data_IF_519876171635
#
_entry.id   IF_519876171635
#
_cell.length_a   1.000
_cell.length_b   1.000
_cell.length_c   1.000
_cell.angle_alpha   90.00
_cell.angle_beta   90.00
_cell.angle_gamma   90.00
#
_symmetry.space_group_name_H-M   'P 1'
#
loop_
_entity.id
_entity.type
_entity.pdbx_description
1 polymer ?
#
# COMPACT_ATOMS: atom_id res chain seq x y z
N UNK A 1 7.54 2.89 14.10
CA UNK A 1 8.45 3.23 13.52
C UNK A 1 9.14 3.95 13.60
N UNK A 2 9.20 5.47 13.45
CA UNK A 2 10.09 6.82 13.55
C UNK A 2 11.83 6.45 13.52
N UNK A 3 11.83 7.14 14.48
CA UNK A 3 13.15 7.81 14.74
C UNK A 3 13.96 6.04 15.60
N UNK A 4 13.13 5.48 15.72
CA UNK A 4 14.07 3.85 16.61
C UNK A 4 15.11 2.91 15.36
N UNK A 5 15.78 2.71 15.71
CA UNK A 5 16.83 2.17 15.02
C UNK A 5 16.71 0.42 15.60
N UNK A 6 17.62 -0.24 15.07
CA UNK A 6 17.53 -1.43 15.70
C UNK A 6 19.03 -2.15 15.81
N UNK A 7 19.49 -2.27 16.80
CA UNK A 7 21.21 -2.56 16.68
C UNK A 7 21.54 -4.29 17.50
N UNK A 8 22.16 -4.98 16.57
CA UNK A 8 22.80 -6.19 16.85
C UNK A 8 23.65 -5.80 17.48
N UNK A 9 24.42 -6.29 18.91
CA UNK A 9 25.74 -5.81 19.45
C UNK A 9 25.78 -7.14 20.43
N UNK A 10 27.06 -7.71 19.83
CA UNK A 10 27.32 -9.36 20.93
C UNK A 10 25.81 -9.91 20.88
N UNK A 11 25.45 -10.28 20.09
CA UNK A 11 24.14 -11.03 20.41
C UNK A 11 22.80 -10.75 21.48
N UNK A 12 23.34 -9.50 21.87
CA UNK A 12 22.20 -8.59 22.63
C UNK A 12 21.20 -7.54 21.59
N UNK A 13 20.17 -7.94 21.07
CA UNK A 13 18.86 -6.72 20.54
C UNK A 13 18.70 -5.70 21.35
N UNK A 14 19.23 -3.83 20.70
CA UNK A 14 19.05 -3.11 21.37
C UNK A 14 17.72 -2.56 20.76
N UNK A 15 17.09 -1.59 21.31
CA UNK A 15 16.39 -0.14 20.28
C UNK A 15 17.14 0.56 20.94
N UNK A 16 17.54 1.57 20.06
CA UNK A 16 18.30 2.86 20.40
C UNK A 16 17.53 3.97 19.55
N UNK A 17 17.65 5.07 19.99
CA UNK A 17 16.99 6.14 18.97
C UNK A 17 18.37 7.13 18.20
N UNK A 18 18.92 7.52 17.25
CA UNK A 18 20.24 7.81 16.43
C UNK A 18 19.95 8.80 15.81
N UNK A 19 20.38 10.42 15.89
CA UNK A 19 20.41 10.99 14.84
C UNK A 19 21.10 10.46 14.08
N UNK A 20 22.43 10.03 14.44
CA UNK A 20 23.13 9.67 13.12
C UNK A 20 22.90 8.81 11.97
N UNK A 21 21.68 7.37 12.47
CA UNK A 21 21.00 6.62 11.76
C UNK A 21 19.98 7.67 10.52
N UNK A 22 19.40 8.42 11.45
CA UNK A 22 18.55 9.21 11.22
C UNK A 22 19.02 10.05 9.55
N UNK A 23 19.97 10.63 9.34
CA UNK A 23 20.79 11.36 8.72
C UNK A 23 21.25 10.60 7.35
N UNK A 24 22.20 9.55 7.83
CA UNK A 24 23.17 8.73 7.15
C UNK A 24 22.42 7.35 6.41
N UNK A 25 20.66 7.89 5.91
CA UNK A 25 20.38 6.99 5.11
C UNK A 25 19.70 5.62 5.47
N UNK A 26 19.74 5.89 7.07
CA UNK A 26 18.88 4.73 7.89
C UNK A 26 19.82 3.70 8.13
N UNK A 27 21.24 3.79 7.76
CA UNK A 27 22.13 2.74 8.40
C UNK A 27 23.23 3.25 9.03
N UNK A 28 23.98 3.45 10.67
CA UNK A 28 24.91 3.82 10.71
C UNK A 28 26.25 2.47 10.54
N UNK A 29 27.14 2.86 10.10
CA UNK A 29 28.29 2.20 9.69
C UNK A 29 28.81 1.46 10.84
N UNK A 30 29.35 2.78 12.11
CA UNK A 30 30.33 2.31 13.35
C UNK A 30 29.73 1.30 14.19
N UNK A 31 28.55 1.66 13.63
CA UNK A 31 27.57 0.54 15.05
C UNK A 31 26.71 -0.54 14.69
N UNK A 32 26.61 -0.48 13.13
CA UNK A 32 25.76 -1.33 12.80
C UNK A 32 24.32 -1.44 12.51
N UNK A 33 24.12 0.02 13.59
CA UNK A 33 22.36 0.25 13.92
C UNK A 33 21.88 0.70 12.59
N UNK A 34 20.54 0.09 12.26
CA UNK A 34 19.53 -0.05 11.40
C UNK A 34 18.63 0.87 11.86
N UNK A 35 17.54 1.80 10.82
CA UNK A 35 16.23 1.58 11.25
C UNK A 35 15.30 0.98 11.41
N UNK A 36 14.57 0.80 12.76
CA UNK A 36 13.88 -0.19 12.68
C UNK A 36 12.91 -0.77 11.20
N UNK A 37 12.35 0.03 10.57
CA UNK A 37 11.62 -0.07 9.39
C UNK A 37 12.78 -0.80 8.47
N UNK A 38 13.57 -0.48 8.12
CA UNK A 38 14.63 -1.16 7.34
C UNK A 38 15.20 -2.40 7.92
N UNK A 39 15.29 -2.79 9.58
CA UNK A 39 15.92 -3.82 9.62
C UNK A 39 14.53 -5.36 9.68
N UNK A 40 13.58 -4.26 10.24
CA UNK A 40 12.02 -5.17 10.40
C UNK A 40 11.36 -5.73 9.37
N UNK A 41 11.06 -4.91 7.93
CA UNK A 41 10.43 -4.81 7.18
C UNK A 41 10.90 -4.80 5.72
N UNK A 42 12.23 -3.73 5.32
CA UNK A 42 12.91 -3.89 3.82
C UNK A 42 14.32 -5.13 3.86
N UNK A 43 15.05 -5.56 5.02
CA UNK A 43 15.34 -6.73 5.02
C UNK A 43 15.08 -8.31 5.04
N UNK A 44 14.17 -8.35 5.55
CA UNK A 44 13.28 -9.10 5.32
C UNK A 44 13.19 -9.27 3.73
N UNK A 45 12.41 -9.04 3.38
CA UNK A 45 11.99 -8.47 2.14
C UNK A 45 13.05 -8.56 0.99
N UNK A 46 14.06 -7.82 1.38
CA UNK A 46 15.00 -8.14 0.17
C UNK A 46 16.40 -9.49 0.40
N UNK A 47 16.27 -9.80 1.93
CA UNK A 47 17.15 -10.59 1.41
C UNK A 47 16.45 -11.81 0.86
N UNK A 48 15.25 -11.75 1.36
CA UNK A 48 14.05 -13.10 0.15
C UNK A 48 14.11 -12.87 -0.98
N UNK A 49 14.24 -11.29 -1.69
CA UNK A 49 14.28 -11.75 -3.02
C UNK A 49 16.10 -11.73 -3.63
N UNK A 50 16.68 -11.67 -2.76
CA UNK A 50 18.35 -12.02 -2.85
C UNK A 50 18.21 -13.67 -3.23
N UNK A 51 17.95 -14.31 -1.93
CA UNK A 51 17.90 -15.54 -1.58
C UNK A 51 17.79 -16.27 -2.37
N UNK A 52 16.19 -16.08 -2.99
CA UNK A 52 15.44 -17.02 -4.59
C UNK A 52 16.57 -16.42 -6.03
N UNK A 53 16.75 -14.95 -6.17
CA UNK A 53 17.12 -15.01 -7.43
C UNK A 53 18.77 -14.94 -7.74
N UNK A 54 19.32 -14.98 -6.45
CA UNK A 54 20.62 -15.83 -6.68
C UNK A 54 21.06 -16.97 -6.09
N UNK A 55 20.04 -17.97 -6.35
CA UNK A 55 20.02 -19.35 -5.36
C UNK A 55 20.88 -19.69 -4.46
N UNK A 56 20.92 -18.99 -3.53
CA UNK A 56 21.85 -18.94 -2.67
C UNK A 56 21.65 -20.24 -1.81
N UNK A 57 22.44 -20.87 -0.90
CA UNK A 57 22.01 -22.13 -0.24
C UNK A 57 22.85 -21.68 0.74
N UNK A 58 22.35 -22.54 1.84
CA UNK A 58 23.17 -22.83 2.76
C UNK A 58 24.22 -23.43 3.43
N UNK A 59 24.74 -23.69 4.58
CA UNK A 59 25.76 -23.87 4.63
C UNK A 59 25.82 -25.94 4.46
N UNK A 60 24.37 -26.09 4.40
CA UNK A 60 23.86 -27.85 4.33
C UNK A 60 23.69 -27.90 3.29
N UNK A 61 23.75 -27.07 2.01
CA UNK A 61 23.68 -27.21 0.41
C UNK A 61 21.80 -27.22 0.53
N UNK A 62 21.13 -26.88 1.12
CA UNK A 62 19.23 -25.99 0.92
C UNK A 62 19.81 -24.95 0.58
N UNK A 63 18.28 -24.75 -0.07
CA UNK A 63 18.21 -23.72 -0.46
C UNK A 63 17.86 -22.61 0.62
N UNK A 64 18.51 -21.16 0.71
CA UNK A 64 18.20 -20.31 2.03
C UNK A 64 16.82 -20.06 2.33
N UNK A 65 16.12 -19.84 0.77
CA UNK A 65 14.58 -19.55 0.38
C UNK A 65 13.65 -20.13 1.45
N UNK A 66 14.19 -21.51 1.25
CA UNK A 66 13.11 -22.31 1.79
C UNK A 66 12.96 -22.35 3.67
N UNK A 67 14.35 -22.25 3.67
CA UNK A 67 14.85 -22.03 5.42
C UNK A 67 13.72 -20.53 5.82
N UNK A 68 14.52 -19.83 4.92
CA UNK A 68 13.06 -18.47 5.28
C UNK A 68 11.85 -18.11 5.23
N UNK A 69 11.54 -18.96 4.12
CA UNK A 69 10.06 -19.71 4.21
C UNK A 69 9.81 -20.14 5.62
N UNK A 70 10.05 -20.97 6.03
CA UNK A 70 9.94 -21.54 7.42
C UNK A 70 9.72 -20.73 8.54
N UNK A 71 10.60 -19.92 8.52
CA UNK A 71 10.97 -18.56 8.98
C UNK A 71 10.28 -17.85 9.60
N UNK A 72 9.07 -16.86 8.20
CA UNK A 72 8.35 -16.25 8.53
C UNK A 72 6.85 -17.02 8.25
N UNK A 73 6.72 -18.24 8.46
CA UNK A 73 5.32 -18.87 8.26
C UNK A 73 4.81 -19.63 6.51
N UNK A 74 5.61 -19.51 5.63
CA UNK A 74 5.32 -19.63 4.83
C UNK A 74 5.46 -21.11 4.13
N UNK A 75 4.49 -21.78 4.05
CA UNK A 75 4.09 -22.99 3.79
C UNK A 75 4.34 -23.68 2.55
N UNK A 76 5.14 -24.15 1.41
CA UNK A 76 5.42 -24.37 0.15
C UNK A 76 5.27 -26.13 0.24
N UNK A 77 4.55 -26.19 -0.80
CA UNK A 77 4.26 -27.71 -0.98
C UNK A 77 5.35 -28.41 -1.81
N UNK A 78 6.19 -29.91 -1.71
CA UNK A 78 6.90 -30.51 -2.45
C UNK A 78 7.13 -29.64 -3.87
N UNK A 79 5.91 -30.11 -4.37
CA UNK A 79 5.92 -29.72 -5.97
C UNK A 79 5.98 -28.12 -6.46
N UNK A 80 5.99 -27.40 -5.75
CA UNK A 80 5.93 -25.97 -5.65
C UNK A 80 7.50 -25.62 -5.41
N UNK A 81 8.62 -26.49 -4.75
CA UNK A 81 9.71 -26.33 -4.29
C UNK A 81 10.38 -27.23 -5.58
N UNK A 82 10.10 -28.08 -6.21
CA UNK A 82 10.83 -28.72 -7.15
C UNK A 82 10.44 -28.08 -8.34
N UNK A 83 9.56 -27.90 -8.89
CA UNK A 83 8.94 -27.40 -10.18
C UNK A 83 9.18 -25.13 -10.41
N UNK A 84 9.04 -24.90 -8.94
CA UNK A 84 9.29 -23.24 -9.21
C UNK A 84 11.01 -22.81 -9.02
N UNK A 85 10.99 -22.40 -10.00
CA UNK A 85 12.70 -21.74 -9.89
C UNK A 85 12.72 -19.87 -9.93
N UNK A 86 13.47 -19.05 -9.26
CA UNK A 86 13.71 -17.97 -9.80
C UNK A 86 12.23 -16.91 -9.30
N UNK A 87 12.09 -16.17 -10.64
CA UNK A 87 10.62 -14.87 -10.64
C UNK A 87 9.52 -16.00 -10.40
N UNK A 88 9.09 -16.87 -11.11
CA UNK A 88 7.91 -18.02 -10.74
C UNK A 88 8.34 -18.51 -9.03
N UNK A 89 8.98 -18.38 -8.49
CA UNK A 89 9.07 -18.92 -6.85
C UNK A 89 9.11 -17.91 -6.13
N UNK A 90 10.10 -16.74 -6.62
CA UNK A 90 9.52 -15.52 -5.54
C UNK A 90 8.48 -14.92 -5.36
N UNK A 91 7.42 -15.17 -6.96
CA UNK A 91 5.74 -14.39 -6.79
C UNK A 91 5.51 -15.42 -5.95
N UNK A 92 5.60 -16.74 -6.22
CA UNK A 92 4.57 -17.73 -5.05
C UNK A 92 4.85 -17.89 -3.79
N UNK A 93 6.19 -17.45 -3.15
CA UNK A 93 6.72 -16.89 -1.85
C UNK A 93 6.18 -16.11 -1.56
N UNK A 94 5.95 -14.42 -2.15
CA UNK A 94 5.68 -13.35 -1.09
C UNK A 94 3.79 -13.21 -1.89
N UNK A 95 3.14 -14.17 -2.71
CA UNK A 95 1.93 -14.45 -2.36
C UNK A 95 1.13 -14.84 -1.39
N UNK A 96 2.21 -15.65 -0.46
CA UNK A 96 1.74 -16.47 0.46
C UNK A 96 2.01 -15.86 1.36
N UNK A 97 2.90 -14.79 1.83
CA UNK A 97 3.57 -14.51 2.83
C UNK A 97 2.78 -13.06 2.99
N UNK A 98 2.96 -11.79 1.90
CA UNK A 98 2.66 -10.43 1.78
C UNK A 98 1.43 -10.58 0.55
N UNK A 99 0.12 -11.50 1.38
CA UNK A 99 -1.23 -11.00 0.08
C UNK A 99 -1.49 -9.68 0.08
N UNK A 100 -1.34 -9.06 -1.31
CA UNK A 100 -1.34 -7.33 -1.11
C UNK A 100 -2.43 -7.05 -1.49
N UNK A 101 -3.24 -7.86 -2.20
CA UNK A 101 -4.89 -7.33 -2.27
C UNK A 101 -5.87 -7.64 -0.83
N UNK A 102 -5.59 -8.51 0.20
CA UNK A 102 -5.86 -8.75 1.53
C UNK A 102 -5.22 -7.74 2.11
N UNK A 103 -3.81 -7.17 1.96
CA UNK A 103 -3.32 -6.35 3.05
C UNK A 103 -4.00 -4.98 2.65
N UNK A 104 -4.00 -4.62 1.64
CA UNK A 104 -4.34 -3.44 0.92
C UNK A 104 -6.22 -3.18 1.02
N UNK A 105 -6.85 -4.14 1.13
CA UNK A 105 -8.44 -4.15 1.71
C UNK A 105 -8.68 -3.95 2.85
N UNK A 106 -7.50 -4.68 3.69
CA UNK A 106 -7.69 -4.47 5.07
C UNK A 106 -7.51 -2.79 5.73
N UNK A 107 -6.20 -1.99 4.76
CA UNK A 107 -5.97 -0.73 5.31
C UNK A 107 -6.64 0.10 4.67
N UNK A 108 -7.36 -0.13 3.76
CA UNK A 108 -8.58 0.78 3.07
C UNK A 108 -9.88 0.79 4.10
N UNK A 109 -10.05 -0.72 4.83
CA UNK A 109 -11.35 -1.02 5.24
C UNK A 109 -10.75 0.09 6.99
N UNK A 110 -9.90 -0.21 7.12
CA UNK A 110 -9.46 0.50 8.90
C UNK A 110 -9.23 1.97 8.74
N UNK A 111 -8.92 1.91 7.56
CA UNK A 111 -7.66 3.63 7.81
C UNK A 111 -8.23 4.57 6.89
N UNK A 112 -9.21 4.33 5.68
CA UNK A 112 -9.82 5.26 5.15
C UNK A 112 -11.01 5.88 5.55
N UNK A 113 -11.68 7.04 5.28
CA UNK A 113 -12.39 7.20 6.19
C UNK A 113 -14.05 6.70 5.15
N UNK A 114 -14.72 6.84 5.31
CA UNK A 114 -15.86 6.44 4.37
C UNK A 114 -16.80 8.12 3.28
N UNK A 115 -17.18 7.71 2.65
CA UNK A 115 -17.45 9.23 1.85
C UNK A 115 -18.39 10.28 2.39
N UNK A 116 -19.19 9.90 3.63
CA UNK A 116 -20.06 10.35 4.39
C UNK A 116 -18.71 11.36 5.12
N UNK A 117 -17.96 10.64 6.16
CA UNK A 117 -16.80 11.12 6.68
C UNK A 117 -16.06 11.98 5.89
N UNK A 118 -15.37 11.70 4.62
CA UNK A 118 -14.56 12.20 3.93
C UNK A 118 -14.93 13.54 2.95
N UNK A 119 -16.18 13.58 2.92
CA UNK A 119 -16.79 14.62 2.21
C UNK A 119 -17.37 16.09 3.36
N UNK A 120 -17.10 15.81 4.48
CA UNK A 120 -17.03 16.99 4.96
C UNK A 120 -16.28 17.68 5.46
N UNK A 121 -14.91 17.33 5.25
CA UNK A 121 -13.94 17.89 5.44
C UNK A 121 -13.43 18.68 4.07
N UNK A 122 -13.82 17.81 2.79
CA UNK A 122 -13.36 17.70 1.45
C UNK A 122 -14.07 18.84 0.96
N UNK A 123 -15.00 18.72 0.71
CA UNK A 123 -15.79 20.13 0.39
C UNK A 123 -15.23 21.44 -0.10
N UNK A 124 -14.81 21.64 0.56
CA UNK A 124 -14.17 22.44 0.82
C UNK A 124 -12.93 23.19 -0.29
N UNK A 125 -12.47 22.37 -0.61
CA UNK A 125 -11.37 21.59 -1.56
C UNK A 125 -12.06 21.00 -3.32
N UNK A 126 -13.47 20.72 -2.98
CA UNK A 126 -13.94 19.88 -4.55
C UNK A 126 -14.96 20.89 -5.35
N UNK A 127 -15.37 22.20 -4.33
CA UNK A 127 -16.26 23.25 -4.61
C UNK A 127 -15.59 24.61 -4.70
N UNK A 128 -15.71 24.90 -5.59
CA UNK A 128 -15.36 26.39 -5.26
C UNK A 128 -16.44 27.42 -5.43
N UNK A 129 -17.32 26.98 -5.43
CA UNK A 129 -18.05 27.78 -4.60
C UNK A 129 -18.50 28.24 -3.50
N UNK A 130 -19.82 29.43 -2.99
CA UNK A 130 -20.52 29.98 -1.30
C UNK A 130 -20.14 27.97 -0.65
N UNK A 131 -19.85 27.94 0.24
CA UNK A 131 -19.69 27.20 1.56
C UNK A 131 -21.04 27.11 2.05
N UNK A 132 -21.54 27.64 1.85
CA UNK A 132 -23.00 27.69 2.98
C UNK A 132 -23.57 27.79 1.79
N UNK A 133 -23.85 27.52 0.57
CA UNK A 133 -25.09 26.84 -0.50
C UNK A 133 -25.74 25.93 -0.73
N UNK A 134 -26.54 25.13 -1.10
CA UNK A 134 -27.12 24.20 -1.23
C UNK A 134 -26.06 22.88 -2.02
N UNK A 135 -25.39 23.40 -2.98
CA UNK A 135 -24.62 21.94 -3.31
C UNK A 135 -23.31 21.88 -2.48
N UNK A 136 -23.00 22.78 -2.15
CA UNK A 136 -21.75 22.71 -0.52
C UNK A 136 -22.47 21.86 0.06
N UNK A 137 -23.74 21.49 0.67
CA UNK A 137 -24.36 21.49 1.87
C UNK A 137 -24.58 19.67 0.81
N UNK A 138 -25.40 19.67 -0.01
CA UNK A 138 -25.40 18.50 -0.53
C UNK A 138 -24.07 17.67 -1.16
N UNK A 139 -22.64 18.46 -0.77
CA UNK A 139 -21.45 17.21 -0.92
C UNK A 139 -21.38 17.06 0.01
N UNK A 140 -21.39 17.70 1.42
CA UNK A 140 -21.00 17.52 2.77
C UNK A 140 -21.77 16.46 3.24
N UNK A 141 -23.40 16.34 2.92
CA UNK A 141 -24.15 15.13 3.42
C UNK A 141 -23.85 14.42 2.45
N UNK A 142 -23.28 14.06 0.79
CA UNK A 142 -23.66 13.28 0.47
C UNK A 142 -24.79 12.75 -0.29
N UNK A 143 -25.47 13.87 -0.51
CA UNK A 143 -27.24 13.68 -0.34
C UNK A 143 -27.50 13.02 -1.85
N UNK A 144 -28.43 11.91 -1.85
CA UNK A 144 -28.73 11.07 -2.80
C UNK A 144 -29.92 11.04 -2.98
N UNK A 145 -30.35 12.10 -2.48
CA UNK A 145 -32.11 12.14 -2.56
C UNK A 145 -32.18 12.65 -3.93
N UNK A 146 -33.89 12.63 -4.27
CA UNK A 146 -34.32 12.79 -5.81
C UNK A 146 -34.43 14.15 -5.84
N UNK A 147 -34.29 15.42 -5.11
CA UNK A 147 -34.02 16.33 -5.32
C UNK A 147 -32.95 17.14 -5.07
N UNK A 148 -31.76 16.39 -4.67
CA UNK A 148 -30.48 16.56 -4.58
C UNK A 148 -29.63 17.28 -6.08
N UNK A 149 -29.03 18.22 -5.96
CA UNK A 149 -28.66 19.12 -7.19
C UNK A 149 -27.21 17.98 -7.36
N UNK A 150 -27.26 17.93 -8.91
CA UNK A 150 -26.30 17.07 -9.40
C UNK A 150 -24.74 17.45 -9.55
N UNK A 151 -23.99 17.19 -8.42
CA UNK A 151 -22.78 17.54 -7.90
C UNK A 151 -21.78 16.64 -8.78
N UNK A 152 -20.59 16.44 -10.08
CA UNK A 152 -19.95 16.26 -10.28
C UNK A 152 -18.67 16.26 -10.54
N UNK A 153 -17.71 16.01 -10.03
CA UNK A 153 -16.45 16.26 -10.28
C UNK A 153 -15.78 15.65 -11.55
N UNK A 154 -15.47 16.67 -12.61
CA UNK A 154 -14.64 15.88 -13.95
C UNK A 154 -13.11 15.50 -13.47
N UNK A 155 -12.65 14.38 -13.29
CA UNK A 155 -11.05 14.15 -13.57
C UNK A 155 -10.51 14.39 -14.23
N UNK A 156 -11.03 13.89 -15.71
CA UNK A 156 -10.38 13.58 -17.46
C UNK A 156 -11.00 13.46 -18.00
N UNK A 157 -11.46 13.62 -18.97
CA UNK A 157 -11.68 13.70 -20.55
C UNK A 157 -11.09 12.51 -21.26
N UNK A 158 -11.46 11.40 -21.86
CA UNK A 158 -11.17 10.24 -22.20
C UNK A 158 -11.73 10.44 -24.20
N UNK A 159 -10.49 10.58 -25.00
CA UNK A 159 -10.81 10.39 -26.40
C UNK A 159 -11.71 9.21 -26.57
N UNK A 160 -13.23 8.87 -27.24
CA UNK A 160 -14.11 7.56 -27.63
C UNK A 160 -13.72 7.60 -29.00
N UNK A 161 -13.76 6.37 -30.00
CA UNK A 161 -13.07 6.24 -31.14
C UNK A 161 -13.70 6.91 -32.19
N UNK A 162 -14.95 7.45 -31.58
CA UNK A 162 -15.47 8.18 -32.78
C UNK A 162 -15.34 9.93 -32.79
N UNK A 163 -14.50 9.93 -32.31
CA UNK A 163 -13.95 11.61 -32.39
C UNK A 163 -14.74 12.76 -30.95
N UNK A 164 -15.51 12.24 -29.91
CA UNK A 164 -16.03 12.30 -28.92
C UNK A 164 -15.45 11.99 -27.74
N UNK A 165 -15.36 12.96 -26.75
CA UNK A 165 -15.05 12.63 -25.80
C UNK A 165 -16.02 12.43 -24.16
N UNK A 166 -15.60 11.34 -23.67
CA UNK A 166 -16.00 11.42 -22.55
C UNK A 166 -15.56 11.49 -21.20
N UNK A 167 -16.29 12.35 -20.60
CA UNK A 167 -16.08 12.72 -19.38
C UNK A 167 -15.59 11.71 -18.31
N UNK A 168 -14.81 11.63 -17.19
CA UNK A 168 -14.34 10.55 -16.42
C UNK A 168 -14.41 11.34 -14.98
N UNK A 169 -15.10 11.07 -14.39
CA UNK A 169 -15.57 11.76 -13.42
C UNK A 169 -16.09 11.00 -12.10
N UNK A 170 -16.37 11.59 -10.85
CA UNK A 170 -17.13 11.17 -9.67
C UNK A 170 -18.07 12.19 -9.06
N UNK A 171 -19.56 11.62 -9.02
CA UNK A 171 -20.55 11.74 -8.37
C UNK A 171 -20.42 12.37 -6.87
N UNK A 172 -20.44 13.37 -6.53
CA UNK A 172 -20.46 13.77 -4.94
C UNK A 172 -21.96 13.95 -4.45
N UNK A 173 -22.94 14.19 -5.39
CA UNK A 173 -24.54 14.50 -4.66
C UNK A 173 -24.87 14.31 -5.68
N UNK A 174 -26.45 14.08 -5.56
CA UNK A 174 -27.20 13.76 -6.72
C UNK A 174 -27.43 12.73 -7.24
N UNK A 175 -27.84 12.28 -8.41
CA UNK A 175 -28.03 11.23 -8.99
C UNK A 175 -27.97 11.22 -10.31
N UNK A 176 -27.12 10.10 -11.13
CA UNK A 176 -26.57 10.55 -12.73
C UNK A 176 -27.59 9.39 -13.14
N UNK A 177 -28.39 9.09 -14.62
CA UNK A 177 -28.77 8.11 -14.90
C UNK A 177 -28.78 7.91 -16.65
N UNK A 178 -28.49 6.99 -17.17
CA UNK A 178 -28.75 6.71 -18.65
C UNK A 178 -29.80 7.53 -19.38
N UNK A 179 -29.35 8.30 -20.32
CA UNK A 179 -30.49 9.51 -21.19
C UNK A 179 -30.97 10.33 -20.21
N UNK A 180 -30.18 11.23 -19.11
CA UNK A 180 -30.28 12.16 -18.57
C UNK A 180 -29.76 13.19 -19.20
N UNK A 181 -30.70 14.65 -19.67
CA UNK A 181 -30.49 15.58 -20.16
C UNK A 181 -30.02 16.90 -19.27
#
# INVERSE_FOLDING_TARGET
WGDWCFATNGGKNRWIQSVTVNTNGGVDKESGAKRSFVAMIMDPIINMFQAVMNNELTKKGTPKAFKMCEAVGVNLTEEEKKTLNGKPLLKRIMQKWIPAADAVLEMIVVHLPSPAVAQQYRAETLYDGPLDDEAATAIRNCDTSDGAPLMMYVSKMIPGADNRFTAFGRVFAGKIGTGQK
#
